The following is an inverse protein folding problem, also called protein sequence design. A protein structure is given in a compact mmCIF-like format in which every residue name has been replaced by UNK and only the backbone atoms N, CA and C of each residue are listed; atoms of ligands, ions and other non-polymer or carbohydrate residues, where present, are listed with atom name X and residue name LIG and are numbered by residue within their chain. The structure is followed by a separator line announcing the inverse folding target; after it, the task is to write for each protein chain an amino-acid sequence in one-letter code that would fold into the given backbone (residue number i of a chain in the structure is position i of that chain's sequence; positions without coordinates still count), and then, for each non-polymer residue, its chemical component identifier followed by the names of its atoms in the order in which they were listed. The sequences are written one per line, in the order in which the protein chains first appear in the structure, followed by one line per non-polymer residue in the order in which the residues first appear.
data_IF_235408063230
#
_entry.id   IF_235408063230
#
_cell.length_a   1.000
_cell.length_b   1.000
_cell.length_c   1.000
_cell.angle_alpha   90.00
_cell.angle_beta   90.00
_cell.angle_gamma   90.00
#
_symmetry.space_group_name_H-M   'P 1'
#
loop_
_entity.id
_entity.type
_entity.pdbx_description
1 polymer ?
#
# COMPACT_ATOMS: atom_id res chain seq x y z
N UNK A 1 11.24 -6.50 10.90
CA UNK A 1 9.71 -7.19 9.40
C UNK A 1 9.92 -6.96 8.41
N UNK A 2 11.04 -5.73 7.68
CA UNK A 2 10.65 -5.61 6.28
C UNK A 2 12.06 -6.31 5.26
N UNK A 3 12.43 -7.38 5.98
CA UNK A 3 13.42 -7.65 5.13
C UNK A 3 13.34 -9.34 4.46
N UNK A 4 12.06 -10.00 4.23
CA UNK A 4 11.66 -10.90 4.07
C UNK A 4 11.10 -10.75 2.58
N UNK A 5 11.22 -10.11 1.80
CA UNK A 5 10.73 -10.09 0.17
C UNK A 5 9.57 -10.26 0.09
N UNK A 6 8.38 -10.27 1.38
CA UNK A 6 6.92 -10.50 1.12
C UNK A 6 6.15 -9.30 0.35
N UNK A 7 5.60 -9.44 -0.40
CA UNK A 7 5.13 -8.24 -0.92
C UNK A 7 5.70 -7.77 -1.98
N UNK A 8 6.62 -8.09 -2.51
CA UNK A 8 7.21 -7.68 -3.81
C UNK A 8 6.58 -7.65 -5.20
N UNK A 9 6.32 -7.35 -5.64
CA UNK A 9 5.66 -7.47 -7.27
C UNK A 9 3.82 -7.48 -6.87
N UNK A 10 3.45 -7.41 -5.74
CA UNK A 10 1.86 -7.33 -5.83
C UNK A 10 1.46 -6.32 -6.42
N UNK A 11 0.20 -6.67 -7.47
CA UNK A 11 -0.38 -5.35 -8.09
C UNK A 11 -1.99 -5.46 -7.18
N UNK A 12 -1.78 -4.10 -7.21
CA UNK A 12 -3.09 -3.37 -6.83
C UNK A 12 -4.10 -3.35 -7.78
N UNK A 13 -5.25 -4.15 -7.62
CA UNK A 13 -6.12 -4.38 -9.04
C UNK A 13 -6.84 -2.78 -9.49
N UNK A 14 -6.84 -1.99 -8.54
CA UNK A 14 -7.73 -0.74 -8.83
C UNK A 14 -6.63 0.28 -9.42
N UNK A 15 -5.76 0.22 -9.70
CA UNK A 15 -4.75 0.38 -10.17
C UNK A 15 -4.89 0.50 -12.12
N UNK A 16 -5.39 -1.21 -12.75
CA UNK A 16 -5.69 -1.49 -13.90
C UNK A 16 -7.12 -1.09 -14.10
N UNK A 17 -7.29 -1.59 -15.58
CA UNK A 17 -8.05 -1.10 -16.57
C UNK A 17 -9.56 -2.07 -15.72
N UNK A 18 -10.52 -1.99 -15.46
CA UNK A 18 -11.73 -2.35 -15.02
C UNK A 18 -11.45 -3.28 -13.41
N UNK A 19 -10.28 -2.62 -13.01
CA UNK A 19 -10.53 -3.33 -11.18
C UNK A 19 -9.85 -4.36 -11.24
N UNK A 20 -9.03 -4.85 -12.13
CA UNK A 20 -8.93 -6.48 -12.68
C UNK A 20 -7.81 -6.69 -13.24
N UNK A 21 -6.96 -7.87 -12.46
CA UNK A 21 -5.13 -7.35 -12.94
C UNK A 21 -4.93 -8.94 -12.83
N UNK A 22 -3.85 -9.51 -14.31
CA UNK A 22 -3.49 -11.19 -14.31
C UNK A 22 -2.29 -11.28 -13.08
N UNK A 23 -2.75 -11.88 -12.17
CA UNK A 23 -1.66 -12.22 -10.79
C UNK A 23 -2.28 -13.67 -10.64
N UNK A 24 -1.09 -14.31 -10.04
CA UNK A 24 -1.08 -15.33 -9.05
C UNK A 24 -1.74 -15.42 -7.83
N UNK A 25 -2.75 -15.64 -7.34
CA UNK A 25 -3.59 -15.89 -5.87
C UNK A 25 -3.85 -16.50 -5.57
N UNK A 26 -3.46 -18.05 -5.83
CA UNK A 26 -3.39 -19.06 -5.26
C UNK A 26 -2.14 -19.98 -5.33
N UNK A 27 -1.34 -20.87 -4.37
CA UNK A 27 -0.49 -21.09 -4.11
C UNK A 27 0.07 -22.57 -5.50
N UNK A 28 1.48 -22.12 -5.93
CA UNK A 28 1.37 -22.80 -7.15
C UNK A 28 1.01 -24.49 -6.92
N UNK A 29 1.00 -25.27 -5.99
CA UNK A 29 0.53 -26.47 -5.76
C UNK A 29 -1.59 -26.35 -6.45
N UNK A 30 -1.59 -25.25 -6.05
CA UNK A 30 -2.93 -25.57 -6.49
C UNK A 30 -3.63 -24.60 -7.64
N UNK A 31 -2.53 -23.67 -7.72
CA UNK A 31 -2.79 -23.10 -9.05
C UNK A 31 -4.03 -23.09 -10.02
N UNK A 32 -3.95 -24.25 -10.55
CA UNK A 32 -5.21 -25.00 -11.59
C UNK A 32 -6.40 -25.32 -10.90
N UNK A 33 -6.41 -25.22 -9.59
CA UNK A 33 -7.89 -25.25 -9.02
C UNK A 33 -8.74 -24.49 -9.09
N UNK A 34 -10.31 -25.29 -9.42
CA UNK A 34 -11.42 -23.84 -9.36
C UNK A 34 -12.42 -24.49 -7.88
N UNK A 35 -12.91 -23.90 -7.73
CA UNK A 35 -14.09 -23.93 -5.69
C UNK A 35 -14.99 -23.95 -6.54
N UNK A 36 -15.27 -22.99 -7.04
CA UNK A 36 -16.38 -21.91 -7.42
C UNK A 36 -16.55 -22.59 -9.13
N UNK A 37 -17.94 -23.37 -9.48
CA UNK A 37 -18.24 -23.21 -11.06
C UNK A 37 -20.39 -22.93 -10.49
N UNK A 38 -20.06 -21.07 -10.83
CA UNK A 38 -21.15 -20.69 -11.68
C UNK A 38 -22.17 -20.99 -11.84
N UNK A 39 -23.74 -21.52 -11.78
CA UNK A 39 -24.84 -21.88 -12.70
C UNK A 39 -25.63 -20.99 -13.33
N UNK A 40 -26.00 -21.26 -14.25
CA UNK A 40 -27.55 -20.72 -15.39
C UNK A 40 -28.16 -20.25 -14.79
N UNK A 41 -28.39 -20.43 -13.37
CA UNK A 41 -29.72 -20.23 -12.73
C UNK A 41 -29.40 -18.63 -11.73
N UNK A 42 -30.43 -18.25 -11.74
CA UNK A 42 -31.16 -16.58 -11.18
C UNK A 42 -29.25 -15.98 -10.94
N UNK A 43 -28.82 -15.15 -10.11
CA UNK A 43 -27.93 -14.31 -10.28
C UNK A 43 -26.71 -15.27 -10.55
N UNK A 44 -26.51 -16.36 -10.46
CA UNK A 44 -25.21 -16.59 -10.91
C UNK A 44 -24.79 -16.81 -12.32
N UNK A 45 -26.22 -16.68 -13.44
CA UNK A 45 -25.74 -16.10 -14.74
C UNK A 45 -24.53 -14.66 -14.63
N UNK A 46 -25.21 -13.37 -13.81
CA UNK A 46 -24.41 -12.31 -14.39
C UNK A 46 -23.21 -12.78 -13.76
N UNK A 47 -22.90 -13.87 -12.57
CA UNK A 47 -21.49 -14.18 -12.04
C UNK A 47 -20.42 -14.31 -13.16
N UNK A 48 -21.44 -15.32 -13.48
CA UNK A 48 -20.45 -16.18 -14.81
C UNK A 48 -20.45 -15.49 -16.20
N UNK A 49 -21.40 -14.80 -15.95
CA UNK A 49 -20.63 -14.01 -17.16
C UNK A 49 -19.69 -12.72 -16.92
N UNK A 50 -19.64 -12.25 -15.80
CA UNK A 50 -18.39 -10.91 -15.57
C UNK A 50 -17.09 -11.81 -15.47
N UNK A 51 -17.53 -13.27 -14.71
CA UNK A 51 -15.85 -13.97 -14.97
C UNK A 51 -15.42 -14.31 -16.21
N UNK A 52 -16.07 -14.40 -17.44
CA UNK A 52 -16.03 -14.51 -18.49
C UNK A 52 -15.29 -13.78 -19.00
N UNK A 53 -15.70 -12.59 -18.98
CA UNK A 53 -15.66 -11.35 -19.34
C UNK A 53 -14.05 -10.64 -18.78
N UNK A 54 -13.89 -10.67 -17.65
CA UNK A 54 -12.53 -10.75 -17.25
C UNK A 54 -11.53 -11.68 -17.56
N UNK A 55 -11.84 -12.78 -18.15
CA UNK A 55 -11.01 -13.97 -18.36
C UNK A 55 -10.63 -13.68 -19.77
N UNK A 56 -11.83 -13.18 -20.25
CA UNK A 56 -11.06 -12.75 -22.01
C UNK A 56 -10.20 -10.99 -21.95
N UNK A 57 -10.59 -10.65 -21.27
CA UNK A 57 -9.83 -9.20 -20.77
C UNK A 57 -8.16 -9.44 -20.41
N UNK A 58 -8.37 -10.53 -19.81
CA UNK A 58 -6.68 -10.58 -18.82
C UNK A 58 -6.06 -11.54 -20.00
N UNK A 59 -7.04 -12.49 -21.02
CA UNK A 59 -5.81 -13.43 -22.11
C UNK A 59 -6.08 -12.30 -23.27
N UNK A 60 -6.47 -11.05 -23.82
CA UNK A 60 -6.38 -10.36 -24.68
C UNK A 60 -4.92 -9.12 -24.28
N UNK A 61 -4.86 -8.93 -23.02
CA UNK A 61 -3.61 -8.19 -22.12
C UNK A 61 -2.33 -8.91 -22.49
N UNK A 62 -2.68 -10.13 -22.09
CA UNK A 62 -1.31 -11.18 -22.49
C UNK A 62 -1.04 -11.29 -24.38
N UNK A 63 -2.30 -10.80 -24.86
CA UNK A 63 -1.96 -10.98 -25.91
C UNK A 63 -1.23 -9.83 -26.75
N UNK A 64 -1.77 -8.75 -26.03
CA UNK A 64 -1.26 -7.72 -26.81
C UNK A 64 0.35 -7.20 -25.82
N UNK A 65 0.98 -8.38 -24.38
CA UNK A 65 2.02 -7.99 -24.06
C UNK A 65 1.94 -6.86 -22.83
N UNK A 66 0.88 -6.24 -23.07
CA UNK A 66 0.13 -4.59 -21.93
C UNK A 66 -0.65 -4.84 -20.95
N UNK A 67 -0.23 -4.64 -19.79
CA UNK A 67 -1.59 -4.36 -18.78
C UNK A 67 -1.77 -3.21 -18.94
N UNK A 68 -3.16 -2.95 -19.04
CA UNK A 68 -3.22 -1.22 -19.29
C UNK A 68 -3.77 -0.85 -17.68
N UNK A 69 -3.21 0.48 -17.97
CA UNK A 69 -3.75 0.96 -15.93
C UNK A 69 -5.32 1.55 -16.44
N UNK A 70 -5.79 2.05 -15.20
CA UNK A 70 -6.65 2.88 -14.57
C UNK A 70 -6.85 4.52 -15.56
N UNK A 71 -7.75 4.84 -15.82
CA UNK A 71 -7.39 6.42 -16.40
C UNK A 71 -7.73 7.28 -15.14
N UNK A 72 -8.23 6.71 -14.17
CA UNK A 72 -8.03 7.53 -12.54
C UNK A 72 -7.28 6.55 -11.64
N UNK A 73 -6.22 6.90 -11.48
CA UNK A 73 -5.62 6.19 -10.54
C UNK A 73 -5.87 6.77 -8.85
N UNK A 74 -6.06 5.96 -7.90
CA UNK A 74 -5.80 6.81 -6.81
C UNK A 74 -5.06 7.25 -6.14
N UNK A 75 -5.67 8.58 -5.45
CA UNK A 75 -3.76 9.38 -5.10
C UNK A 75 -3.25 8.53 -4.32
N UNK A 76 -1.93 8.89 -4.62
CA UNK A 76 -0.51 8.60 -3.99
C UNK A 76 -0.28 8.63 -3.16
N UNK A 77 -0.47 8.21 -1.52
CA UNK A 77 -0.61 8.79 -0.14
C UNK A 77 0.95 8.40 0.21
N UNK A 78 1.81 9.34 -0.01
CA UNK A 78 3.36 9.28 -0.13
C UNK A 78 3.42 8.80 1.70
N UNK A 79 4.26 7.66 1.94
CA UNK A 79 4.02 7.39 3.47
C UNK A 79 4.97 7.07 4.54
N UNK A 80 5.67 8.62 3.56
CA UNK A 80 6.90 9.37 4.20
C UNK A 80 6.54 10.74 4.52
N UNK A 81 5.67 11.13 4.67
CA UNK A 81 5.11 12.86 4.94
C UNK A 81 5.44 12.99 6.63
N UNK A 82 4.77 12.23 7.58
CA UNK A 82 5.12 12.00 8.79
C UNK A 82 6.46 12.33 9.35
N UNK A 83 7.58 11.50 7.95
CA UNK A 83 8.72 11.30 9.12
C UNK A 83 9.57 12.62 9.36
N UNK A 84 9.56 13.74 8.28
CA UNK A 84 10.35 15.04 8.24
C UNK A 84 9.23 15.99 9.63
N UNK A 85 8.24 15.96 9.93
CA UNK A 85 7.66 16.42 11.18
C UNK A 85 8.20 15.89 12.43
N UNK A 86 8.19 14.77 12.59
CA UNK A 86 8.70 14.26 13.75
C UNK A 86 10.64 14.31 14.30
N UNK A 87 11.30 14.23 13.10
CA UNK A 87 12.62 14.72 13.22
C UNK A 87 12.81 16.89 13.23
N UNK A 88 11.57 17.14 12.65
CA UNK A 88 11.35 18.60 13.26
C UNK A 88 11.19 19.38 14.98
N UNK A 89 10.54 18.13 15.35
CA UNK A 89 10.07 17.94 16.74
C UNK A 89 10.71 17.61 17.59
N UNK A 90 12.09 16.95 17.43
CA UNK A 90 12.87 16.04 18.22
C UNK A 90 14.26 17.41 18.14
N UNK A 91 14.32 17.76 17.18
CA UNK A 91 15.03 19.18 16.78
C UNK A 91 15.08 20.14 17.78
N UNK A 92 13.91 20.49 17.74
CA UNK A 92 13.50 21.86 18.59
C UNK A 92 13.27 20.94 20.53
N UNK A 93 13.27 20.10 20.57
CA UNK A 93 13.25 19.34 21.65
C UNK A 93 14.40 19.60 22.38
N UNK A 94 15.41 19.10 21.43
CA UNK A 94 16.45 19.19 22.18
C UNK A 94 17.23 20.53 22.26
N UNK A 95 17.00 21.76 21.45
CA UNK A 95 17.41 23.12 21.31
C UNK A 95 16.60 23.56 22.83
N UNK A 96 15.26 23.38 23.41
CA UNK A 96 14.62 23.82 24.40
C UNK A 96 15.40 23.29 25.81
N UNK A 97 15.61 21.45 25.84
CA UNK A 97 16.26 21.07 26.58
C UNK A 97 18.19 21.61 27.08
N UNK A 98 18.72 22.28 25.80
CA UNK A 98 19.66 23.00 25.85
C UNK A 98 19.47 24.70 26.70
N UNK A 99 19.08 25.15 25.77
CA UNK A 99 18.62 26.66 26.63
C UNK A 99 18.06 26.28 28.15
N UNK A 100 16.71 25.34 28.48
CA UNK A 100 17.29 25.05 29.79
C UNK A 100 17.97 24.79 30.79
N UNK A 101 19.37 23.85 30.20
CA UNK A 101 20.35 23.60 31.12
C UNK A 101 21.43 24.57 30.65
N UNK A 102 21.46 25.48 29.93
CA UNK A 102 22.16 26.99 30.07
C UNK A 102 21.53 27.83 30.94
N UNK A 103 20.38 28.43 30.91
CA UNK A 103 19.80 28.76 31.90
C UNK A 103 19.91 28.43 33.74
N UNK A 104 20.05 27.25 33.79
CA UNK A 104 19.87 26.19 35.30
C UNK A 104 21.38 26.36 35.64
N UNK A 105 22.35 26.62 34.21
CA UNK A 105 24.04 26.75 34.57
C UNK A 105 24.34 28.59 35.57
N UNK A 106 23.84 29.07 34.44
CA UNK A 106 23.58 30.36 35.23
C UNK A 106 22.87 31.28 36.35
N UNK A 107 22.45 30.10 37.38
CA UNK A 107 21.96 30.57 38.67
C UNK A 107 23.60 31.29 39.59
N UNK A 108 23.14 32.81 39.81
CA UNK A 108 23.87 33.08 40.93
C UNK A 108 23.53 32.51 42.39
N UNK A 109 24.67 32.06 42.77
CA UNK A 109 24.22 31.24 43.94
C UNK A 109 23.88 32.54 45.14
N UNK A 110 22.32 32.42 45.61
CA UNK A 110 22.37 33.05 46.58
C UNK A 110 23.23 33.46 47.52
N UNK A 111 23.83 33.97 47.93
CA UNK A 111 24.46 34.01 49.19
C UNK A 111 23.80 34.37 50.68
N UNK A 112 23.34 33.02 51.28
CA UNK A 112 22.95 33.02 52.50
C UNK A 112 23.32 34.22 53.28
N UNK A 113 22.77 35.09 54.27
CA UNK A 113 22.80 35.86 55.60
C UNK A 113 21.49 35.41 56.24
#
# INVERSE_FOLDING_TARGET
MKQHGIGVGYRYSHDYEGADVEQQYLPDAIVARRYYLPTDQGYESTIAARMAARAEARAAAKAAGRTPRSRTPPPEVTRHAGDGLMKQREISRQKLAETEKRDAADVPGDHGV
#
